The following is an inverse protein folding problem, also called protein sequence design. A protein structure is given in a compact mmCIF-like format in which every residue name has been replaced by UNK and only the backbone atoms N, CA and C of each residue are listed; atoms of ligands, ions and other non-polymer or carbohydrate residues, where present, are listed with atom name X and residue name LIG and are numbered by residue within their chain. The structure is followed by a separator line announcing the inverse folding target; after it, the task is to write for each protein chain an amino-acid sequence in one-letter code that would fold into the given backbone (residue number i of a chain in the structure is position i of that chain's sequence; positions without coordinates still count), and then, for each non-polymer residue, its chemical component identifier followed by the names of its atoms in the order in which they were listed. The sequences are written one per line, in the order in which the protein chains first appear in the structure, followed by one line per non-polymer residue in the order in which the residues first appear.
data_IF_063901296431
#
_entry.id   IF_063901296431
#
_cell.length_a   1.000
_cell.length_b   1.000
_cell.length_c   1.000
_cell.angle_alpha   90.00
_cell.angle_beta   90.00
_cell.angle_gamma   90.00
#
_symmetry.space_group_name_H-M   'P 1'
#
loop_
_entity.id
_entity.type
_entity.pdbx_description
1 polymer ?
#
# COMPACT_ATOMS: atom_id res chain seq x y z
N UNK A 1 47.09 -3.52 -0.92
CA UNK A 1 46.41 -3.59 0.20
C UNK A 1 45.48 -2.39 0.56
N UNK A 2 44.07 -3.47 0.47
CA UNK A 2 42.20 -2.70 1.16
C UNK A 2 42.92 -2.44 2.52
N UNK A 3 42.40 -0.85 2.53
CA UNK A 3 42.42 -0.51 3.87
C UNK A 3 40.84 -0.49 4.37
N UNK A 4 41.07 -1.24 5.71
CA UNK A 4 40.03 -1.18 6.74
C UNK A 4 39.62 0.02 7.29
N UNK A 5 38.63 0.85 6.71
CA UNK A 5 38.47 1.44 7.59
C UNK A 5 37.29 1.09 8.63
N UNK A 6 37.91 1.54 9.82
CA UNK A 6 37.58 0.83 10.91
C UNK A 6 36.16 2.09 11.67
N UNK A 7 35.21 1.86 11.15
CA UNK A 7 34.36 3.13 11.72
C UNK A 7 33.80 2.60 13.14
N UNK A 8 34.05 3.51 14.18
CA UNK A 8 33.40 3.42 15.52
C UNK A 8 31.90 3.51 15.47
N UNK A 9 31.00 3.64 14.89
CA UNK A 9 29.45 3.69 14.76
C UNK A 9 28.87 2.22 14.53
N UNK A 10 28.75 1.21 14.67
CA UNK A 10 27.57 0.16 13.83
C UNK A 10 26.61 1.09 12.96
N UNK A 11 26.73 1.16 12.29
CA UNK A 11 25.82 1.66 11.05
C UNK A 11 24.61 0.16 11.16
N UNK A 12 23.74 0.27 11.67
CA UNK A 12 22.86 -0.37 11.24
C UNK A 12 22.46 -0.66 9.93
N UNK A 13 23.04 -1.66 9.78
CA UNK A 13 22.65 -2.22 8.07
C UNK A 13 21.31 -3.21 8.01
N UNK A 14 20.53 -1.88 8.17
CA UNK A 14 18.57 -2.07 7.39
C UNK A 14 18.97 -3.04 5.98
N UNK A 15 18.71 -3.84 6.27
CA UNK A 15 19.01 -4.82 4.94
C UNK A 15 17.67 -5.71 4.98
N UNK A 16 16.37 -5.73 5.48
CA UNK A 16 15.15 -6.38 5.59
C UNK A 16 14.45 -5.59 5.58
N UNK A 17 13.01 -5.53 5.05
CA UNK A 17 11.63 -4.78 5.88
C UNK A 17 11.86 -4.78 7.25
N UNK A 18 12.01 -6.21 7.64
CA UNK A 18 11.75 -6.28 9.11
C UNK A 18 12.37 -5.20 10.05
N UNK A 19 13.78 -4.62 9.79
CA UNK A 19 14.74 -4.32 10.15
C UNK A 19 14.19 -2.45 10.19
N UNK A 20 13.92 -2.15 9.16
CA UNK A 20 12.78 -1.35 8.70
C UNK A 20 12.04 -1.02 9.76
N UNK A 21 11.18 -1.69 9.65
CA UNK A 21 9.71 -1.87 10.74
C UNK A 21 10.21 -1.66 12.15
N UNK A 22 11.19 -2.53 12.48
CA UNK A 22 11.60 -2.18 14.11
C UNK A 22 12.20 -0.54 13.89
N UNK A 23 13.23 -0.27 13.10
CA UNK A 23 13.89 0.95 13.33
C UNK A 23 12.74 2.01 13.21
N UNK A 24 11.58 1.82 12.51
CA UNK A 24 10.67 2.99 12.38
C UNK A 24 9.80 2.85 13.65
N UNK A 25 9.84 2.03 14.68
CA UNK A 25 9.06 2.14 15.67
C UNK A 25 9.90 3.03 16.73
N UNK A 26 11.30 2.76 16.99
CA UNK A 26 11.80 3.36 17.60
C UNK A 26 11.68 5.27 17.17
N UNK A 27 11.41 5.73 16.07
CA UNK A 27 11.15 6.80 15.57
C UNK A 27 10.26 7.90 15.96
N UNK A 28 9.32 7.58 16.40
CA UNK A 28 7.56 8.15 16.25
C UNK A 28 7.17 7.64 17.21
N UNK A 29 6.37 8.31 17.82
CA UNK A 29 5.24 8.45 18.85
C UNK A 29 4.36 7.38 18.81
N UNK A 30 3.78 6.23 19.61
CA UNK A 30 2.96 5.17 19.80
C UNK A 30 1.91 5.73 19.09
N UNK A 31 1.05 7.08 19.24
CA UNK A 31 0.12 7.11 18.44
C UNK A 31 0.43 6.79 16.96
N UNK A 32 1.17 6.98 16.32
CA UNK A 32 2.13 7.06 14.86
C UNK A 32 1.92 5.95 14.79
N UNK A 33 2.81 5.17 15.72
CA UNK A 33 2.96 4.03 15.33
C UNK A 33 1.97 2.92 15.49
N UNK A 34 0.63 3.15 15.95
CA UNK A 34 -0.74 2.40 16.54
C UNK A 34 -1.40 3.01 14.72
N UNK A 35 -1.33 3.44 14.31
CA UNK A 35 -1.34 3.79 12.95
C UNK A 35 -1.16 3.32 11.86
N UNK A 36 -0.13 3.01 12.17
CA UNK A 36 0.90 2.49 10.76
C UNK A 36 1.04 0.34 11.03
N UNK A 37 1.07 0.17 12.43
CA UNK A 37 0.89 -1.00 12.50
C UNK A 37 -0.46 -1.63 12.59
N UNK A 38 -1.46 -0.48 13.29
CA UNK A 38 -2.71 -1.26 13.67
C UNK A 38 -3.89 -1.75 12.34
N UNK A 39 -4.36 -2.86 13.15
CA UNK A 39 -5.34 -3.12 11.75
C UNK A 39 -6.77 -3.24 12.65
N UNK A 40 -8.27 -4.03 12.26
CA UNK A 40 -9.24 -4.35 12.88
C UNK A 40 -9.19 -4.96 14.37
N UNK A 41 -10.10 -4.78 14.82
CA UNK A 41 -10.28 -5.59 15.83
C UNK A 41 -9.10 -6.67 16.61
N UNK A 42 -9.18 -7.90 16.66
CA UNK A 42 -8.23 -8.35 17.05
C UNK A 42 -6.49 -9.09 16.57
N UNK A 43 -6.83 -8.26 15.14
CA UNK A 43 -5.77 -8.13 14.08
C UNK A 43 -5.48 -9.33 13.42
N UNK A 44 -6.39 -10.42 13.63
CA UNK A 44 -6.58 -11.75 13.11
C UNK A 44 -6.07 -11.59 11.59
N UNK A 45 -7.18 -10.90 10.61
CA UNK A 45 -6.64 -10.77 9.50
C UNK A 45 -4.99 -10.00 8.60
N UNK A 46 -4.65 -9.40 9.77
CA UNK A 46 -3.13 -8.48 9.59
C UNK A 46 -1.98 -10.14 9.92
N UNK A 47 -2.75 -10.76 10.60
CA UNK A 47 -1.68 -11.76 11.03
C UNK A 47 -1.83 -12.97 9.81
N UNK A 48 -2.82 -12.87 8.93
CA UNK A 48 -3.09 -13.72 8.33
C UNK A 48 -2.91 -13.53 7.09
N UNK A 49 -2.84 -12.04 6.87
CA UNK A 49 -2.22 -11.81 5.71
C UNK A 49 -0.38 -11.92 5.13
N UNK A 50 0.18 -12.24 6.48
CA UNK A 50 1.65 -12.56 6.17
C UNK A 50 1.79 -13.61 6.14
N UNK A 51 1.04 -14.38 7.11
CA UNK A 51 0.85 -16.19 7.18
C UNK A 51 0.37 -16.79 5.81
N UNK A 52 -0.09 -16.26 5.08
CA UNK A 52 -0.25 -17.12 4.09
C UNK A 52 0.24 -17.27 2.94
N UNK A 53 1.41 -16.55 3.14
CA UNK A 53 2.86 -17.06 1.94
C UNK A 53 3.65 -18.25 2.61
N UNK A 54 3.21 -18.41 3.47
CA UNK A 54 4.27 -19.55 4.17
C UNK A 54 3.18 -21.07 3.54
N UNK A 55 2.18 -21.16 2.96
CA UNK A 55 1.35 -22.16 2.48
C UNK A 55 2.06 -22.96 1.62
N UNK A 56 2.88 -21.71 1.08
CA UNK A 56 3.78 -21.87 -0.74
C UNK A 56 4.89 -21.52 -0.36
N UNK A 57 5.28 -23.08 -0.95
CA UNK A 57 7.18 -23.22 -1.19
C UNK A 57 7.69 -22.79 -2.97
N UNK A 58 8.53 -22.12 -3.03
CA UNK A 58 9.02 -21.86 -4.24
C UNK A 58 9.94 -23.44 -4.94
N UNK A 59 9.45 -23.53 -6.00
CA UNK A 59 10.05 -24.88 -6.56
C UNK A 59 11.23 -23.88 -6.95
N UNK A 60 12.83 -25.03 -6.98
CA UNK A 60 13.76 -24.61 -7.64
C UNK A 60 13.98 -25.34 -9.08
N UNK A 61 14.86 -24.81 -10.22
CA UNK A 61 14.97 -25.73 -11.34
C UNK A 61 16.89 -25.29 -11.35
N UNK A 62 17.34 -26.02 -11.82
CA UNK A 62 19.14 -25.86 -11.27
C UNK A 62 19.63 -25.80 -12.81
N UNK A 63 20.82 -25.56 -12.80
CA UNK A 63 21.38 -25.49 -14.13
C UNK A 63 20.40 -24.55 -15.49
N UNK A 64 19.84 -23.59 -15.39
CA UNK A 64 19.06 -22.77 -15.99
C UNK A 64 19.66 -21.98 -16.46
N UNK A 65 21.02 -21.20 -16.30
CA UNK A 65 22.04 -20.43 -16.75
C UNK A 65 21.52 -19.11 -17.39
N UNK A 66 20.60 -18.81 -16.27
CA UNK A 66 19.37 -17.17 -16.04
C UNK A 66 20.17 -16.39 -14.74
N UNK A 67 20.72 -15.50 -15.32
CA UNK A 67 22.03 -14.65 -14.25
C UNK A 67 21.15 -13.11 -14.02
N UNK A 68 20.53 -12.70 -14.64
CA UNK A 68 19.60 -11.34 -15.00
C UNK A 68 18.26 -11.66 -15.20
N UNK A 69 17.73 -11.59 -14.48
CA UNK A 69 16.07 -12.17 -14.46
C UNK A 69 15.57 -10.63 -15.09
N UNK A 70 14.07 -10.68 -15.68
CA UNK A 70 13.76 -9.37 -16.21
C UNK A 70 12.17 -9.10 -15.00
N UNK A 71 12.29 -7.96 -14.62
CA UNK A 71 11.32 -7.26 -13.81
C UNK A 71 9.99 -6.81 -14.28
N UNK A 72 10.51 -5.82 -15.62
CA UNK A 72 9.69 -4.83 -15.79
C UNK A 72 8.46 -5.65 -16.15
N UNK A 73 7.77 -4.60 -16.17
CA UNK A 73 5.94 -5.27 -16.34
C UNK A 73 5.02 -4.00 -16.77
N UNK A 74 3.90 -4.23 -17.25
CA UNK A 74 3.44 -3.11 -17.27
C UNK A 74 1.65 -3.46 -16.32
N UNK A 75 1.49 -1.67 -16.28
CA UNK A 75 0.80 -1.89 -15.28
C UNK A 75 -0.37 -0.40 -15.95
N UNK A 76 -1.61 -0.30 -15.83
CA UNK A 76 -2.68 0.44 -16.60
C UNK A 76 -1.61 1.10 -18.08
N UNK A 77 -1.25 0.32 -18.78
CA UNK A 77 -0.65 0.95 -19.82
C UNK A 77 0.49 1.44 -19.76
N UNK A 78 1.44 1.34 -18.20
CA UNK A 78 2.35 2.29 -18.26
C UNK A 78 3.62 1.19 -17.81
N UNK A 79 4.57 1.19 -18.37
CA UNK A 79 5.46 0.59 -17.94
C UNK A 79 6.26 0.55 -16.57
N UNK A 80 6.91 -0.46 -15.90
CA UNK A 80 7.08 0.05 -14.72
C UNK A 80 8.58 -1.43 -14.72
N UNK A 81 9.91 -0.70 -14.40
CA UNK A 81 10.89 -1.49 -13.90
C UNK A 81 10.81 -2.39 -12.84
N UNK A 82 9.68 -2.72 -11.81
CA UNK A 82 9.68 -3.16 -10.87
C UNK A 82 8.31 -3.44 -10.75
N UNK A 83 8.18 -4.78 -10.49
CA UNK A 83 6.21 -5.23 -10.30
C UNK A 83 6.05 -4.99 -8.83
N UNK A 84 6.22 -4.40 -8.36
CA UNK A 84 5.93 -3.32 -6.93
C UNK A 84 5.42 -1.87 -7.00
N UNK A 85 4.82 -1.62 -6.84
CA UNK A 85 3.64 -0.22 -6.99
C UNK A 85 3.63 0.27 -5.14
N UNK A 86 3.77 1.40 -5.10
CA UNK A 86 3.77 2.37 -3.56
C UNK A 86 2.35 2.29 -3.14
N UNK A 87 1.65 1.40 -2.32
CA UNK A 87 -0.46 1.49 -2.17
C UNK A 87 -0.85 2.54 -1.81
N UNK A 88 -1.89 3.16 -1.65
CA UNK A 88 -2.16 4.34 -1.34
C UNK A 88 -2.49 4.47 0.18
N UNK A 89 -1.80 5.28 0.95
CA UNK A 89 -1.72 5.55 1.99
C UNK A 89 -1.89 6.76 2.64
N UNK A 90 -3.36 7.01 3.42
CA UNK A 90 -3.68 8.13 4.08
C UNK A 90 -2.43 8.56 5.00
N UNK A 91 -2.33 10.01 5.21
CA UNK A 91 -1.79 10.59 6.33
C UNK A 91 -0.55 10.70 6.22
N UNK A 92 0.67 10.12 4.92
CA UNK A 92 1.73 10.49 5.14
C UNK A 92 2.84 10.75 5.74
N UNK A 93 1.84 12.42 5.85
CA UNK A 93 2.51 13.57 6.63
C UNK A 93 3.19 13.49 8.40
N UNK A 94 2.11 12.41 9.01
CA UNK A 94 2.41 12.03 9.87
C UNK A 94 3.96 11.00 10.14
N UNK A 95 4.28 10.33 9.18
CA UNK A 95 5.17 9.52 8.83
C UNK A 95 6.63 10.20 8.82
N UNK A 96 6.33 11.15 7.83
CA UNK A 96 7.22 11.94 7.20
C UNK A 96 7.03 13.05 6.42
N UNK A 97 7.64 14.51 7.04
CA UNK A 97 7.13 15.88 6.34
C UNK A 97 6.38 15.86 4.91
N UNK A 98 7.62 15.17 3.97
CA UNK A 98 6.96 15.45 2.61
C UNK A 98 6.71 13.91 2.25
N UNK A 99 5.79 13.30 3.50
CA UNK A 99 5.07 12.44 3.08
C UNK A 99 4.85 11.19 1.69
N UNK A 100 3.65 11.66 1.21
CA UNK A 100 3.30 11.49 -0.51
C UNK A 100 4.36 11.93 -1.43
N UNK A 101 4.99 13.31 -1.24
CA UNK A 101 5.72 13.75 -2.32
C UNK A 101 7.14 12.46 -2.12
N UNK A 102 7.29 12.80 -1.27
CA UNK A 102 8.82 12.02 -0.81
C UNK A 102 8.71 10.30 -1.31
N UNK A 103 7.30 9.46 -1.04
CA UNK A 103 7.53 8.44 -1.91
C UNK A 103 7.10 8.29 -3.20
N UNK A 104 6.50 9.25 -4.04
CA UNK A 104 6.51 9.60 -5.33
C UNK A 104 7.68 9.64 -5.79
N UNK A 105 8.63 10.46 -5.21
CA UNK A 105 10.28 10.46 -5.80
C UNK A 105 10.53 9.01 -5.95
N UNK A 106 10.48 8.76 -4.42
CA UNK A 106 11.20 7.18 -4.12
C UNK A 106 10.76 6.23 -5.71
N UNK A 107 9.35 6.17 -5.65
CA UNK A 107 8.89 5.39 -6.67
C UNK A 107 8.98 5.59 -8.26
N UNK A 108 9.30 6.94 -8.33
CA UNK A 108 10.09 7.15 -9.62
C UNK A 108 10.97 6.64 -9.63
N UNK A 109 12.31 7.34 -8.58
CA UNK A 109 13.74 6.70 -8.58
C UNK A 109 13.99 4.90 -8.92
N UNK A 110 12.95 4.61 -8.36
CA UNK A 110 13.08 3.27 -8.31
C UNK A 110 12.57 2.28 -9.63
N UNK A 111 11.96 3.09 -10.75
CA UNK A 111 11.20 2.90 -11.75
C UNK A 111 9.78 2.09 -11.73
N UNK A 112 9.19 2.88 -10.64
CA UNK A 112 7.80 2.18 -10.12
C UNK A 112 6.97 3.36 -10.22
N UNK A 113 5.89 3.01 -9.87
CA UNK A 113 4.35 4.04 -9.08
C UNK A 113 3.93 4.10 -8.16
N UNK A 114 3.60 5.30 -7.26
CA UNK A 114 2.38 5.90 -6.57
C UNK A 114 1.23 6.20 -6.86
N UNK A 115 0.61 5.02 -5.91
CA UNK A 115 -0.87 5.37 -6.22
C UNK A 115 -1.38 6.30 -5.02
N UNK A 116 -1.23 7.63 -5.35
CA UNK A 116 -1.47 8.65 -4.57
C UNK A 116 -2.76 8.57 -3.50
N UNK A 117 -3.51 8.77 -2.58
CA UNK A 117 -4.28 8.30 -2.22
C UNK A 117 -5.23 9.84 -1.75
N UNK A 118 -6.65 9.58 -2.08
CA UNK A 118 -7.48 10.42 -1.80
C UNK A 118 -7.30 11.48 -0.42
N UNK A 119 -6.77 10.40 1.08
CA UNK A 119 -6.37 11.03 2.61
C UNK A 119 -4.99 11.44 2.42
N UNK A 120 -3.95 12.03 1.03
CA UNK A 120 -2.79 12.49 1.45
C UNK A 120 -2.70 13.77 1.78
N UNK A 121 -1.63 13.71 2.58
CA UNK A 121 -1.17 14.97 2.82
C UNK A 121 -0.34 15.83 2.12
N UNK A 122 0.00 15.54 0.68
CA UNK A 122 0.20 16.11 -0.34
C UNK A 122 -0.85 16.35 -1.65
N UNK A 123 -1.52 17.42 -2.10
CA UNK A 123 -2.61 17.83 -2.78
C UNK A 123 -1.47 17.15 -3.87
N UNK A 124 -2.85 16.44 -4.98
CA UNK A 124 -3.19 15.75 -6.62
C UNK A 124 -2.03 16.99 -7.02
N UNK A 125 -2.14 18.03 -6.97
CA UNK A 125 -1.28 19.16 -7.80
C UNK A 125 0.17 19.04 -7.71
N UNK A 126 0.50 19.25 -5.47
CA UNK A 126 1.89 19.39 -5.60
C UNK A 126 2.75 18.10 -6.08
N UNK A 127 1.94 16.87 -5.88
CA UNK A 127 2.55 15.67 -6.27
C UNK A 127 3.00 15.72 -7.58
N UNK A 128 2.12 15.91 -8.51
CA UNK A 128 2.50 16.10 -9.90
C UNK A 128 3.39 17.28 -10.59
N UNK A 129 3.00 17.91 -9.52
CA UNK A 129 4.46 19.06 -9.99
C UNK A 129 5.67 18.84 -9.11
N UNK A 130 5.49 17.94 -8.28
CA UNK A 130 6.74 17.86 -7.78
C UNK A 130 7.92 16.43 -8.31
N UNK A 131 7.10 15.83 -9.37
CA UNK A 131 7.93 14.30 -10.31
C UNK A 131 7.52 14.29 -11.48
N UNK A 132 8.58 14.06 -12.35
CA UNK A 132 8.14 13.38 -13.49
C UNK A 132 7.51 12.61 -13.96
N UNK A 133 7.14 11.53 -13.34
CA UNK A 133 6.70 10.30 -14.01
C UNK A 133 5.20 10.49 -13.47
N UNK A 134 4.14 10.11 -14.67
CA UNK A 134 2.96 10.18 -14.23
C UNK A 134 2.25 8.87 -13.22
N UNK A 135 1.95 9.14 -12.16
CA UNK A 135 1.66 8.47 -11.01
C UNK A 135 -0.08 7.79 -11.33
N UNK A 136 -0.49 7.13 -10.06
CA UNK A 136 -1.72 6.82 -10.17
C UNK A 136 -2.52 7.44 -9.24
N UNK A 137 -3.90 7.55 -9.32
CA UNK A 137 -5.11 8.50 -7.80
C UNK A 137 -5.65 7.37 -7.53
N UNK A 138 -6.00 7.16 -6.07
CA UNK A 138 -6.53 6.21 -5.43
C UNK A 138 -7.74 7.26 -4.62
N UNK A 139 -9.43 7.19 -5.19
CA UNK A 139 -10.52 7.23 -4.89
C UNK A 139 -11.19 6.91 -4.03
N UNK A 140 -11.60 7.87 -2.46
CA UNK A 140 -12.94 6.64 -2.04
C UNK A 140 -14.19 7.30 -2.88
N UNK A 141 -15.05 6.68 -3.63
CA UNK A 141 -16.22 6.81 -4.04
C UNK A 141 -16.94 7.70 -2.92
N UNK A 142 -18.08 8.62 -3.82
CA UNK A 142 -19.23 8.88 -2.43
C UNK A 142 -18.78 10.60 -2.39
N UNK A 143 -20.20 11.19 -2.44
CA UNK A 143 -19.87 12.28 -1.70
C UNK A 143 -19.98 12.96 -2.38
N UNK A 144 -19.92 15.15 -2.38
CA UNK A 144 -19.51 15.83 -3.36
C UNK A 144 -18.29 16.18 -4.11
N UNK A 145 -17.43 15.84 -3.46
CA UNK A 145 -15.65 16.01 -3.92
C UNK A 145 -15.30 14.81 -5.35
N UNK A 146 -16.25 13.82 -4.99
CA UNK A 146 -15.76 12.35 -6.05
C UNK A 146 -15.79 12.97 -7.68
N UNK A 147 -16.46 13.97 -8.08
CA UNK A 147 -16.45 14.47 -9.81
C UNK A 147 -14.76 15.72 -9.65
N UNK A 148 -14.88 16.52 -8.47
CA UNK A 148 -14.03 17.21 -8.39
C UNK A 148 -12.79 16.67 -8.25
N UNK A 149 -12.30 15.78 -7.31
CA UNK A 149 -11.25 14.68 -7.25
C UNK A 149 -10.37 14.48 -8.26
N UNK A 150 -11.56 13.41 -9.16
CA UNK A 150 -11.66 12.75 -10.48
C UNK A 150 -10.97 14.30 -11.78
N UNK A 151 -11.83 15.37 -11.29
CA UNK A 151 -11.27 16.16 -12.64
C UNK A 151 -9.77 16.74 -12.23
N UNK A 152 -9.88 17.33 -10.74
CA UNK A 152 -8.37 17.60 -10.50
C UNK A 152 -6.94 16.62 -11.03
N UNK A 153 -7.38 15.46 -10.70
CA UNK A 153 -6.11 13.91 -10.85
C UNK A 153 -6.49 14.36 -12.11
N UNK A 154 -6.80 14.02 -12.90
CA UNK A 154 -6.99 14.11 -14.69
C UNK A 154 -6.36 15.13 -15.03
N UNK A 155 -6.53 16.81 -14.86
CA UNK A 155 -5.98 17.66 -15.23
C UNK A 155 -4.49 17.91 -14.72
N UNK A 156 -4.26 17.00 -13.61
CA UNK A 156 -2.76 16.78 -12.92
C UNK A 156 -2.22 15.98 -13.66
N UNK A 157 -2.60 14.97 -14.78
CA UNK A 157 -1.71 14.16 -15.25
C UNK A 157 -1.69 12.46 -15.24
N UNK A 158 -2.85 12.49 -13.75
CA UNK A 158 -2.99 10.92 -13.62
C UNK A 158 -4.00 10.32 -14.46
N UNK A 159 -3.05 8.96 -15.00
CA UNK A 159 -4.56 8.26 -15.74
C UNK A 159 -4.79 7.18 -15.84
N UNK A 160 -4.44 6.88 -14.56
CA UNK A 160 -5.67 5.59 -14.06
C UNK A 160 -5.60 6.01 -12.67
N UNK A 161 -6.88 5.49 -12.19
CA UNK A 161 -7.63 5.70 -11.33
C UNK A 161 -8.09 4.57 -10.46
N UNK A 162 -7.97 4.39 -9.03
CA UNK A 162 -8.26 3.66 -8.30
C UNK A 162 -9.26 3.27 -7.10
N UNK A 163 -10.20 2.79 -7.42
CA UNK A 163 -11.82 3.11 -7.10
C UNK A 163 -11.78 2.30 -5.45
N UNK A 164 -11.34 2.80 -4.79
CA UNK A 164 -11.20 1.75 -2.95
C UNK A 164 -12.61 1.62 -2.76
N UNK A 165 -13.06 -0.31 -2.50
CA UNK A 165 -14.90 -0.29 -2.53
C UNK A 165 -14.83 -1.11 -1.11
N UNK A 166 -13.88 -1.06 -0.24
CA UNK A 166 -13.76 -2.15 1.12
C UNK A 166 -14.08 -1.04 2.09
N UNK A 167 -14.38 0.04 1.99
CA UNK A 167 -14.41 1.23 2.71
C UNK A 167 -16.01 1.64 3.14
N UNK A 168 -17.23 0.88 3.32
CA UNK A 168 -18.39 1.54 3.54
C UNK A 168 -18.47 2.09 4.62
N UNK A 169 -17.50 1.13 5.25
CA UNK A 169 -17.66 1.77 7.05
C UNK A 169 -16.07 1.90 7.54
N UNK A 170 -15.40 3.04 8.36
CA UNK A 170 -14.10 2.29 8.69
C UNK A 170 -14.60 1.12 9.50
N UNK A 171 -12.88 0.55 9.60
CA UNK A 171 -13.13 -0.61 10.21
C UNK A 171 -12.33 -0.22 12.01
N UNK A 172 -12.99 -1.29 12.87
CA UNK A 172 -12.48 -1.09 14.09
C UNK A 172 -11.33 -0.73 14.53
N UNK A 173 -10.67 0.19 14.46
CA UNK A 173 -8.97 0.36 15.05
C UNK A 173 -8.78 0.23 16.48
N UNK A 174 -9.01 -0.53 17.24
CA UNK A 174 -8.74 -0.28 18.35
C UNK A 174 -8.21 0.49 19.06
N UNK A 175 -6.16 -0.10 18.14
CA UNK A 175 -4.91 0.64 18.90
C UNK A 175 -5.22 1.82 18.43
N UNK A 176 -6.10 2.70 17.23
CA UNK A 176 -6.16 4.10 17.11
C UNK A 176 -7.00 4.64 18.33
N UNK A 177 -8.42 3.86 18.75
CA UNK A 177 -9.15 4.54 19.41
C UNK A 177 -8.45 4.26 20.78
N UNK A 178 -8.01 3.74 21.20
CA UNK A 178 -7.16 3.94 22.49
C UNK A 178 -6.34 4.49 22.69
N UNK A 179 -5.84 5.03 21.59
CA UNK A 179 -4.98 6.72 21.41
C UNK A 179 -6.06 8.10 21.52
N UNK A 180 -6.77 8.27 21.09
CA UNK A 180 -7.69 9.26 20.98
C UNK A 180 -7.98 9.47 19.44
N UNK A 181 -7.72 9.06 18.32
CA UNK A 181 -7.67 8.70 17.15
C UNK A 181 -9.25 8.11 17.13
N UNK A 182 -10.12 9.52 16.78
CA UNK A 182 -11.48 8.25 16.71
C UNK A 182 -11.90 8.12 15.27
N UNK A 183 -12.11 6.31 15.24
CA UNK A 183 -12.93 6.15 14.21
C UNK A 183 -13.81 5.62 14.02
N UNK A 184 -15.05 6.76 14.63
CA UNK A 184 -16.52 6.75 14.84
C UNK A 184 -16.84 7.91 15.27
N UNK A 185 -17.42 9.04 14.67
CA UNK A 185 -18.72 9.49 15.22
C UNK A 185 -19.11 10.84 16.42
N UNK A 186 -17.66 10.66 17.21
CA UNK A 186 -17.33 12.00 18.11
C UNK A 186 -16.48 12.25 18.33
N UNK A 187 -16.00 12.76 17.26
CA UNK A 187 -14.54 13.83 17.67
C UNK A 187 -15.20 15.32 18.23
N UNK A 188 -15.64 15.24 19.39
CA UNK A 188 -16.03 16.61 20.38
C UNK A 188 -14.81 16.90 21.38
N UNK A 189 -13.44 16.08 21.24
CA UNK A 189 -12.51 15.77 22.23
C UNK A 189 -10.98 17.05 21.58
N UNK A 190 -11.01 18.14 22.13
CA UNK A 190 -9.78 18.13 22.49
C UNK A 190 -8.60 17.20 22.33
N UNK A 191 -7.72 17.12 21.81
CA UNK A 191 -6.68 15.78 22.36
C UNK A 191 -5.73 16.36 23.45
N UNK A 192 -6.56 16.42 24.56
CA UNK A 192 -6.13 16.26 26.01
C UNK A 192 -5.18 15.26 25.78
N UNK A 193 -3.89 15.54 25.20
CA UNK A 193 -2.54 14.42 26.17
C UNK A 193 -2.70 13.84 27.29
N UNK A 194 -2.71 12.64 27.34
CA UNK A 194 -2.42 12.07 28.39
C UNK A 194 -0.91 12.09 29.09
N UNK A 195 -0.65 11.94 30.40
CA UNK A 195 0.94 12.68 31.04
C UNK A 195 1.73 11.23 30.50
N UNK A 196 0.85 10.46 30.65
CA UNK A 196 2.11 9.55 29.24
C UNK A 196 2.44 9.65 27.88
N UNK A 197 1.42 10.10 27.02
CA UNK A 197 1.14 10.62 25.88
C UNK A 197 2.34 11.73 25.62
N UNK A 198 2.00 12.53 26.54
CA UNK A 198 3.17 13.98 26.27
C UNK A 198 4.79 13.59 26.74
N UNK A 199 4.95 12.59 27.68
CA UNK A 199 6.20 11.54 27.81
C UNK A 199 6.67 10.51 26.75
N UNK A 200 5.91 9.73 26.13
CA UNK A 200 6.01 9.44 24.78
C UNK A 200 6.48 10.47 23.59
N UNK A 201 5.84 11.67 23.11
CA UNK A 201 6.63 12.50 22.39
C UNK A 201 7.61 13.14 22.92
N UNK A 202 7.80 13.48 24.05
CA UNK A 202 8.87 14.07 24.55
C UNK A 202 10.07 13.33 24.59
N UNK A 203 10.21 11.83 24.10
CA UNK A 203 11.13 10.66 24.26
C UNK A 203 11.71 11.11 22.13
N UNK A 204 10.40 11.35 21.62
CA UNK A 204 10.63 11.77 19.93
C UNK A 204 11.53 12.76 19.71
N UNK A 205 11.67 13.57 20.20
CA UNK A 205 12.01 14.98 19.70
C UNK A 205 12.17 15.67 18.30
N UNK A 206 12.62 14.93 17.51
CA UNK A 206 13.00 14.76 16.13
C UNK A 206 11.04 14.90 15.26
N UNK A 207 10.39 13.81 15.63
CA UNK A 207 9.28 13.80 15.31
C UNK A 207 8.53 15.31 15.61
N UNK A 208 8.71 15.24 16.73
CA UNK A 208 8.09 16.59 17.35
C UNK A 208 8.68 17.63 16.37
N UNK A 209 9.68 17.87 16.08
CA UNK A 209 10.19 19.22 15.74
C UNK A 209 9.99 19.38 14.24
N UNK A 210 10.12 18.11 13.13
CA UNK A 210 9.44 18.07 11.97
C UNK A 210 8.10 18.66 11.75
N UNK A 211 7.27 18.01 12.88
CA UNK A 211 5.68 17.77 13.21
C UNK A 211 5.57 19.21 13.21
N UNK A 212 6.25 20.26 13.89
CA UNK A 212 6.22 21.60 14.41
C UNK A 212 5.99 22.30 13.39
N UNK A 213 7.69 22.24 12.79
CA UNK A 213 7.82 23.31 11.44
C UNK A 213 7.66 22.95 10.39
N UNK A 214 7.07 21.54 9.76
CA UNK A 214 6.56 21.53 9.01
C UNK A 214 5.23 21.14 9.04
N UNK A 215 4.46 20.74 9.87
CA UNK A 215 2.91 20.64 10.02
C UNK A 215 1.87 20.27 8.72
N UNK A 216 2.31 19.57 8.14
CA UNK A 216 1.49 18.54 7.24
C UNK A 216 0.74 17.34 7.66
N UNK A 217 -0.11 17.04 8.50
CA UNK A 217 -0.52 16.18 9.19
C UNK A 217 -2.36 16.27 8.17
N UNK A 218 -3.00 16.85 7.91
CA UNK A 218 -3.84 17.46 7.00
C UNK A 218 -4.16 16.52 5.46
N UNK A 219 -4.90 16.60 5.61
CA UNK A 219 -5.43 15.35 4.38
C UNK A 219 -6.01 16.95 2.88
N UNK A 220 -4.97 17.12 2.28
CA UNK A 220 -4.86 18.22 1.43
C UNK A 220 -6.12 17.79 0.33
N UNK A 221 -6.16 17.19 0.04
CA UNK A 221 -7.49 17.10 -1.14
C UNK A 221 -8.44 17.19 -0.91
N UNK A 222 -8.80 16.72 0.30
CA UNK A 222 -10.29 17.02 1.15
C UNK A 222 -10.78 18.59 1.41
N UNK A 223 -9.59 19.35 1.71
CA UNK A 223 -9.59 20.90 2.30
C UNK A 223 -9.99 21.75 1.04
N UNK A 224 -10.95 22.65 1.23
CA UNK A 224 -11.23 23.77 0.71
C UNK A 224 -9.76 24.47 0.06
N UNK A 225 -10.21 25.00 -1.21
CA UNK A 225 -8.48 25.66 -1.53
C UNK A 225 -7.96 27.12 -0.62
N UNK A 226 -8.50 27.42 0.22
CA UNK A 226 -8.73 28.80 1.00
C UNK A 226 -8.50 28.11 2.49
N UNK A 227 -7.62 28.19 2.70
CA UNK A 227 -7.13 29.22 4.16
C UNK A 227 -7.23 27.99 5.75
N UNK A 228 -7.73 27.20 5.52
CA UNK A 228 -8.20 26.29 6.55
C UNK A 228 -6.80 25.25 6.96
N UNK A 229 -6.05 25.76 8.11
CA UNK A 229 -5.24 25.35 8.94
C UNK A 229 -5.57 24.25 9.61
N UNK A 230 -6.44 23.05 9.30
CA UNK A 230 -6.95 22.33 10.52
C UNK A 230 -6.53 20.73 10.14
N UNK A 231 -5.92 20.48 10.87
CA UNK A 231 -5.45 18.76 10.60
C UNK A 231 -6.17 18.29 11.05
N UNK A 232 -7.49 18.20 11.92
CA UNK A 232 -8.51 17.68 12.29
C UNK A 232 -9.93 17.67 11.78
N UNK A 233 -9.61 18.75 11.21
CA UNK A 233 -11.06 19.13 10.10
C UNK A 233 -11.12 18.21 9.04
N UNK A 234 -9.89 17.84 8.24
CA UNK A 234 -10.24 17.12 6.82
C UNK A 234 -9.95 15.40 7.52
N UNK A 235 -9.98 15.18 9.06
CA UNK A 235 -9.98 13.91 9.00
C UNK A 235 -11.31 13.29 9.22
N UNK A 236 -12.23 14.25 9.83
CA UNK A 236 -13.67 14.51 9.96
C UNK A 236 -14.43 14.57 9.10
N UNK A 237 -14.14 15.51 7.83
CA UNK A 237 -14.67 15.79 6.86
C UNK A 237 -14.65 14.19 5.77
N UNK A 238 -13.61 13.65 6.09
CA UNK A 238 -13.09 11.76 5.52
C UNK A 238 -14.46 11.33 6.01
N UNK A 239 -14.19 11.22 7.32
CA UNK A 239 -15.01 10.47 7.98
C UNK A 239 -16.56 10.63 7.94
N UNK A 240 -16.96 11.81 7.65
CA UNK A 240 -18.16 11.97 7.38
C UNK A 240 -18.77 11.57 5.85
N UNK A 241 -18.23 12.03 4.79
CA UNK A 241 -18.12 11.04 3.70
C UNK A 241 -18.44 9.97 3.16
N UNK A 242 -17.45 9.12 3.75
CA UNK A 242 -17.36 7.38 4.18
C UNK A 242 -18.41 7.23 4.85
N UNK A 243 -18.80 7.70 6.54
CA UNK A 243 -20.36 7.24 6.81
C UNK A 243 -21.31 7.33 6.26
N UNK A 244 -21.66 8.72 5.33
CA UNK A 244 -23.00 8.81 4.63
C UNK A 244 -23.12 8.10 2.79
N UNK A 245 -21.51 7.65 2.76
CA UNK A 245 -21.84 7.60 1.46
C UNK A 245 -22.33 5.53 1.15
N UNK A 246 -23.39 5.75 0.59
CA UNK A 246 -23.98 4.58 0.09
C UNK A 246 -23.32 4.24 -0.90
N UNK A 247 -22.20 4.00 -1.48
CA UNK A 247 -21.69 3.26 -2.69
C UNK A 247 -22.14 2.08 -3.17
N UNK A 248 -22.79 2.08 -4.43
CA UNK A 248 -22.78 1.13 -5.27
C UNK A 248 -22.28 1.02 -6.75
N UNK A 249 -22.87 -0.17 -7.21
CA UNK A 249 -22.36 -0.08 -8.54
C UNK A 249 -22.79 0.58 -9.57
N UNK A 250 -24.17 0.49 -9.63
CA UNK A 250 -24.20 2.02 -10.45
C UNK A 250 -23.53 3.92 -10.11
N UNK A 251 -23.20 3.42 -9.12
CA UNK A 251 -21.81 4.62 -8.89
C UNK A 251 -20.51 4.51 -9.28
N UNK A 252 -20.26 3.37 -9.38
CA UNK A 252 -18.75 2.82 -10.49
C UNK A 252 -19.16 2.99 -11.83
N UNK A 253 -20.20 2.84 -12.62
CA UNK A 253 -20.49 2.69 -13.87
C UNK A 253 -20.25 4.12 -14.05
N UNK A 254 -20.80 5.33 -13.32
CA UNK A 254 -20.81 6.31 -13.53
C UNK A 254 -19.48 6.73 -13.44
N UNK A 255 -18.65 6.73 -12.43
CA UNK A 255 -17.68 7.04 -12.42
C UNK A 255 -16.26 6.43 -13.98
N UNK A 256 -16.54 5.51 -14.38
CA UNK A 256 -16.16 4.25 -15.37
C UNK A 256 -16.52 5.20 -16.43
N UNK A 257 -17.70 5.92 -16.49
CA UNK A 257 -18.26 6.44 -17.60
C UNK A 257 -17.64 8.09 -17.59
N UNK A 258 -17.44 8.91 -16.28
CA UNK A 258 -16.41 9.57 -16.48
C UNK A 258 -15.25 9.74 -16.67
N UNK A 259 -14.33 9.25 -15.89
CA UNK A 259 -12.74 8.65 -15.88
C UNK A 259 -12.58 8.50 -17.64
N UNK A 260 -11.73 9.29 -18.16
CA UNK A 260 -11.04 8.79 -19.55
C UNK A 260 -10.17 7.94 -19.82
N UNK A 261 -9.46 7.57 -18.29
CA UNK A 261 -8.31 6.55 -17.84
C UNK A 261 -8.70 5.35 -17.98
N UNK A 262 -7.60 4.66 -17.30
CA UNK A 262 -7.94 2.97 -16.48
C UNK A 262 -8.68 2.89 -15.35
N UNK A 263 -9.29 2.58 -14.75
CA UNK A 263 -10.18 2.00 -13.66
C UNK A 263 -9.96 0.53 -13.29
N UNK A 264 -9.36 0.96 -11.97
CA UNK A 264 -9.68 -0.39 -11.53
C UNK A 264 -10.05 0.02 -10.22
N UNK A 265 -10.78 -0.94 -9.85
CA UNK A 265 -11.92 -1.48 -7.93
C UNK A 265 -10.83 -2.11 -7.16
N UNK A 266 -10.40 -1.66 -6.35
CA UNK A 266 -9.41 -1.96 -5.26
C UNK A 266 -10.12 -2.44 -3.82
N UNK A 267 -10.20 -3.63 -3.11
CA UNK A 267 -10.74 -3.92 -2.33
C UNK A 267 -12.09 -5.53 -2.21
N UNK A 268 -11.42 -5.56 -3.26
CA UNK A 268 -12.18 -7.16 -3.74
C UNK A 268 -11.64 -8.87 -3.46
N UNK A 269 -12.28 -9.16 -2.31
CA UNK A 269 -11.63 -11.28 -2.25
C UNK A 269 -12.76 -11.90 -2.62
N UNK A 270 -13.78 -10.67 -3.54
CA UNK A 270 -15.16 -12.50 -4.29
C UNK A 270 -14.57 -12.18 -5.27
N UNK A 271 -14.75 -13.40 -6.26
CA UNK A 271 -14.54 -13.64 -7.96
C UNK A 271 -15.84 -12.96 -8.55
N UNK A 272 -16.99 -13.16 -7.71
CA UNK A 272 -18.05 -12.75 -8.61
C UNK A 272 -18.14 -11.08 -8.44
N UNK A 273 -17.55 -10.04 -7.02
CA UNK A 273 -17.11 -8.93 -7.55
C UNK A 273 -16.46 -8.74 -8.12
N UNK A 274 -15.51 -9.28 -8.83
CA UNK A 274 -14.36 -9.06 -9.48
C UNK A 274 -14.82 -9.19 -11.25
N UNK A 275 -15.42 -10.25 -11.43
CA UNK A 275 -16.49 -10.09 -12.53
C UNK A 275 -17.40 -9.38 -12.75
N UNK A 276 -17.87 -8.59 -12.04
CA UNK A 276 -19.00 -7.59 -11.86
C UNK A 276 -18.46 -6.32 -12.52
N UNK A 277 -17.07 -6.02 -11.88
CA UNK A 277 -16.28 -4.80 -11.77
C UNK A 277 -15.70 -5.00 -13.34
N UNK A 278 -15.34 -6.01 -13.71
CA UNK A 278 -14.87 -5.97 -15.07
C UNK A 278 -15.79 -5.83 -16.53
N UNK A 279 -17.19 -6.14 -15.85
CA UNK A 279 -18.37 -6.23 -16.67
C UNK A 279 -18.97 -4.76 -16.64
N UNK A 280 -18.42 -4.02 -15.97
CA UNK A 280 -18.77 -2.28 -16.18
C UNK A 280 -17.45 -1.97 -16.84
N UNK A 281 -16.18 -3.04 -17.21
CA UNK A 281 -15.44 -2.00 -18.10
C UNK A 281 -14.27 -1.59 -17.53
N UNK A 282 -14.42 -1.76 -16.07
CA UNK A 282 -13.23 -1.84 -15.00
C UNK A 282 -11.86 -2.70 -16.03
N UNK A 283 -10.31 -1.86 -16.49
CA UNK A 283 -9.27 -2.36 -16.46
C UNK A 283 -8.46 -3.12 -15.36
N UNK A 284 -8.90 -3.08 -14.59
CA UNK A 284 -8.11 -4.21 -13.26
C UNK A 284 -9.17 -4.37 -12.36
N UNK A 285 -8.52 -4.83 -11.71
CA UNK A 285 -8.67 -5.00 -9.87
C UNK A 285 -7.60 -5.28 -9.52
N UNK A 286 -7.92 -5.10 -7.72
CA UNK A 286 -6.90 -5.11 -6.64
C UNK A 286 -7.40 -6.21 -5.63
N UNK A 287 -6.84 -7.32 -5.22
CA UNK A 287 -7.28 -8.14 -4.48
C UNK A 287 -6.58 -7.76 -2.79
N UNK A 288 -7.26 -7.20 -2.28
CA UNK A 288 -7.21 -6.63 -0.97
C UNK A 288 -8.22 -6.66 -0.03
N UNK A 289 -7.64 -6.95 1.30
CA UNK A 289 -8.27 -6.50 2.73
C UNK A 289 -8.27 -5.40 3.37
N UNK A 290 -7.91 -4.37 2.29
CA UNK A 290 -7.20 -3.22 3.19
C UNK A 290 -6.03 -3.13 4.44
N UNK A 291 -4.86 -4.56 4.12
CA UNK A 291 -3.98 -5.02 4.87
C UNK A 291 -4.78 -5.21 6.06
N UNK A 292 -5.82 -5.96 6.31
CA UNK A 292 -6.10 -6.36 7.68
C UNK A 292 -7.21 -5.38 8.56
N UNK A 293 -7.75 -3.94 7.78
CA UNK A 293 -7.72 -2.36 8.76
C UNK A 293 -9.20 -2.37 8.36
N UNK A 294 -10.33 -3.73 7.77
CA UNK A 294 -11.22 -2.99 7.24
C UNK A 294 -12.29 -4.30 8.30
N UNK A 295 -12.43 -5.19 7.78
CA UNK A 295 -13.34 -6.34 8.02
C UNK A 295 -11.84 -7.46 9.22
N UNK A 296 -12.41 -7.60 10.51
CA UNK A 296 -11.37 -8.76 10.99
C UNK A 296 -11.93 -9.83 10.74
N UNK A 297 -10.74 -11.18 10.40
CA UNK A 297 -11.84 -12.22 10.20
C UNK A 297 -11.87 -12.48 8.98
N UNK A 298 -11.40 -11.41 7.79
CA UNK A 298 -11.96 -11.67 6.66
C UNK A 298 -10.74 -12.42 5.58
N UNK A 299 -10.89 -12.97 4.72
CA UNK A 299 -10.40 -14.01 3.96
C UNK A 299 -8.89 -12.84 3.52
N UNK A 300 -7.67 -13.91 4.33
CA UNK A 300 -6.17 -13.08 3.52
C UNK A 300 -6.25 -12.99 1.81
N UNK A 301 -5.95 -11.86 1.75
CA UNK A 301 -5.90 -11.51 0.18
C UNK A 301 -4.95 -12.57 -0.81
N UNK A 302 -4.30 -13.32 -0.59
CA UNK A 302 -3.61 -14.28 -0.99
C UNK A 302 -3.79 -15.27 -1.30
N UNK A 303 -5.11 -15.91 0.19
CA UNK A 303 -6.32 -16.76 -0.56
C UNK A 303 -7.27 -16.66 -1.60
N UNK A 304 -7.57 -15.81 -1.36
CA UNK A 304 -8.67 -15.14 -2.60
C UNK A 304 -8.01 -15.18 -4.12
N UNK A 305 -6.21 -14.57 -4.22
CA UNK A 305 -6.19 -14.27 -5.38
C UNK A 305 -6.15 -15.34 -6.19
N UNK A 306 -5.90 -16.62 -6.11
CA UNK A 306 -6.26 -17.33 -7.28
C UNK A 306 -7.32 -17.33 -7.93
N UNK A 307 -8.81 -17.18 -7.08
CA UNK A 307 -10.40 -17.62 -7.69
C UNK A 307 -10.19 -16.17 -8.35
N UNK A 308 -9.89 -15.03 -7.50
CA UNK A 308 -10.20 -14.03 -8.41
C UNK A 308 -9.33 -13.90 -9.98
N UNK A 309 -8.15 -14.59 -10.29
CA UNK A 309 -7.70 -14.53 -10.93
C UNK A 309 -8.12 -15.90 -12.19
N UNK A 310 -8.80 -16.67 -11.70
CA UNK A 310 -9.25 -17.74 -12.63
C UNK A 310 -11.05 -16.80 -12.97
N UNK A 311 -11.18 -16.59 -12.51
CA UNK A 311 -12.68 -15.72 -12.70
C UNK A 311 -12.04 -14.85 -13.94
N UNK A 312 -11.28 -13.86 -13.51
CA UNK A 312 -10.85 -12.68 -14.58
C UNK A 312 -10.80 -13.49 -15.57
N UNK A 313 -9.42 -14.35 -15.64
CA UNK A 313 -8.65 -13.98 -16.66
C UNK A 313 -8.39 -13.29 -17.10
N UNK A 314 -7.85 -13.43 -18.75
CA UNK A 314 -7.54 -12.27 -19.66
C UNK A 314 -8.14 -11.08 -20.17
N UNK A 315 -9.39 -10.84 -19.18
CA UNK A 315 -10.31 -9.84 -19.45
C UNK A 315 -9.79 -8.71 -18.64
N UNK A 316 -9.36 -8.35 -17.74
CA UNK A 316 -8.32 -7.56 -16.60
C UNK A 316 -7.72 -7.87 -16.06
N UNK A 317 -6.59 -6.52 -15.89
CA UNK A 317 -5.35 -6.75 -15.00
C UNK A 317 -5.76 -7.26 -13.51
N UNK A 318 -4.86 -8.14 -12.67
CA UNK A 318 -5.32 -8.69 -11.40
C UNK A 318 -3.98 -7.84 -10.66
N UNK A 319 -4.28 -7.23 -9.65
CA UNK A 319 -3.37 -6.58 -8.80
C UNK A 319 -3.22 -6.80 -7.37
N UNK A 320 -2.61 -6.90 -6.97
CA UNK A 320 -2.33 -7.97 -4.83
C UNK A 320 -1.41 -6.42 -4.34
N UNK A 321 -2.35 -6.85 -2.80
CA UNK A 321 -1.77 -6.30 -1.78
C UNK A 321 -2.10 -6.90 -0.63
N UNK A 322 -1.47 -6.78 0.24
CA UNK A 322 -1.51 -7.86 1.72
C UNK A 322 -0.88 -8.51 1.76
N UNK A 323 0.53 -8.31 3.12
CA UNK A 323 1.03 -9.32 3.61
C UNK A 323 2.83 -9.42 3.23
N UNK A 324 3.33 -8.30 2.02
CA UNK A 324 4.22 -8.23 1.42
C UNK A 324 5.13 -7.70 2.28
N UNK A 325 6.36 -8.19 2.62
CA UNK A 325 7.32 -8.07 3.60
C UNK A 325 8.53 -8.59 2.66
N UNK A 326 8.95 -9.86 1.89
CA UNK A 326 10.37 -10.58 1.20
C UNK A 326 9.83 -10.20 -0.57
N UNK A 327 11.04 -10.45 -1.23
CA UNK A 327 10.92 -10.53 -2.31
C UNK A 327 10.36 -11.97 -2.98
N UNK A 328 10.48 -12.58 -1.99
CA UNK A 328 9.99 -14.32 -2.24
C UNK A 328 8.47 -13.82 -2.31
N UNK A 329 7.79 -12.90 -1.38
CA UNK A 329 6.33 -12.54 -1.54
C UNK A 329 5.93 -12.70 -2.76
N UNK A 330 6.67 -11.12 -2.98
CA UNK A 330 6.43 -10.61 -4.51
C UNK A 330 6.40 -11.56 -5.67
N UNK A 331 7.41 -13.06 -5.89
CA UNK A 331 7.26 -14.02 -6.08
C UNK A 331 5.96 -14.90 -6.49
N UNK A 332 5.59 -15.17 -4.71
CA UNK A 332 4.53 -15.94 -4.77
C UNK A 332 2.84 -15.29 -5.39
N UNK A 333 3.01 -14.24 -5.09
CA UNK A 333 1.60 -13.40 -5.52
C UNK A 333 2.15 -13.10 -6.99
N UNK A 334 2.92 -12.91 -8.10
CA UNK A 334 2.77 -13.10 -9.05
C UNK A 334 2.62 -14.09 -9.83
N UNK A 335 3.30 -15.46 -8.95
CA UNK A 335 3.23 -16.71 -9.54
C UNK A 335 1.43 -17.09 -9.33
N UNK A 336 1.19 -16.41 -8.42
CA UNK A 336 -0.36 -16.78 -8.48
C UNK A 336 -1.22 -16.31 -9.18
N UNK A 337 -0.51 -15.68 -10.25
CA UNK A 337 -1.43 -14.21 -11.69
C UNK A 337 -1.57 -13.33 -11.44
N UNK A 338 -1.02 -12.60 -10.04
CA UNK A 338 -1.06 -11.55 -10.21
C UNK A 338 0.03 -10.41 -11.03
N UNK A 339 -0.47 -9.34 -11.85
CA UNK A 339 0.19 -8.71 -12.40
C UNK A 339 1.53 -7.93 -12.14
N UNK A 340 1.12 -7.00 -10.69
CA UNK A 340 1.74 -6.62 -9.99
C UNK A 340 1.39 -6.50 -8.40
N UNK A 341 2.10 -6.26 -7.14
CA UNK A 341 2.01 -5.99 -6.17
C UNK A 341 2.11 -4.49 -5.46
N UNK A 342 1.16 -4.70 -4.70
CA UNK A 342 1.39 -3.26 -3.81
C UNK A 342 2.01 -2.99 -2.86
N UNK A 343 2.34 -2.18 -1.85
CA UNK A 343 3.29 -2.08 -0.57
C UNK A 343 2.76 -1.07 0.10
N UNK A 344 1.67 -1.48 1.46
CA UNK A 344 1.71 -0.01 2.48
C UNK A 344 3.13 0.40 3.59
N UNK A 345 2.54 -0.96 4.15
CA UNK A 345 3.67 -0.39 5.82
C UNK A 345 4.94 -0.24 4.96
N UNK A 346 5.60 -1.35 4.05
CA UNK A 346 6.82 -1.36 3.77
C UNK A 346 7.54 0.30 3.57
N UNK A 347 6.49 0.84 2.87
CA UNK A 347 6.93 1.99 2.22
C UNK A 347 6.89 3.04 3.33
N UNK A 348 6.13 3.30 4.42
CA UNK A 348 6.10 4.16 5.86
C UNK A 348 7.10 3.49 6.63
N UNK A 349 7.47 2.46 6.28
CA UNK A 349 8.86 2.45 7.91
C UNK A 349 10.34 2.91 7.06
N UNK A 350 9.81 2.64 5.24
CA UNK A 350 11.16 3.62 4.88
C UNK A 350 10.97 5.12 4.84
N UNK A 351 9.99 5.59 4.93
CA UNK A 351 9.28 6.84 5.12
C UNK A 351 9.75 7.64 6.55
N UNK A 352 9.45 6.93 7.74
CA UNK A 352 9.77 7.01 8.81
C UNK A 352 11.18 7.27 9.01
N UNK A 353 11.97 6.00 8.68
CA UNK A 353 13.58 5.57 9.04
C UNK A 353 14.11 7.06 8.32
N UNK A 354 13.83 6.85 7.02
CA UNK A 354 14.86 7.88 5.92
C UNK A 354 13.95 8.64 4.92
N UNK A 355 12.57 9.23 4.98
CA UNK A 355 11.72 10.17 3.69
C UNK A 355 12.10 9.13 2.48
N UNK A 356 12.89 10.05 1.53
CA UNK A 356 12.66 9.37 0.46
C UNK A 356 13.90 8.65 -0.11
N UNK A 357 14.79 8.50 0.76
CA UNK A 357 15.55 7.42 0.41
C UNK A 357 15.49 6.14 1.27
N UNK A 358 15.08 6.46 2.26
CA UNK A 358 14.53 5.22 2.69
C UNK A 358 13.28 4.28 2.53
N UNK A 359 12.13 5.42 2.09
CA UNK A 359 11.80 4.60 1.06
C UNK A 359 11.68 3.99 -0.38
N UNK A 360 13.53 4.80 -0.82
CA UNK A 360 13.52 3.81 -2.09
C UNK A 360 14.55 2.64 -1.47
N UNK A 361 15.43 2.52 -0.21
CA UNK A 361 16.14 1.59 0.28
C UNK A 361 14.96 0.44 0.06
N UNK A 362 13.72 0.52 0.53
CA UNK A 362 12.82 -0.77 0.28
C UNK A 362 12.45 -1.03 -0.22
N UNK A 363 12.49 -0.29 -1.17
CA UNK A 363 11.84 -0.73 -2.94
C UNK A 363 13.43 -1.45 -3.32
N UNK A 364 14.50 -1.10 -3.36
CA UNK A 364 15.85 -1.67 -3.72
C UNK A 364 15.99 -3.09 -2.83
N UNK A 365 15.90 -3.31 -1.67
CA UNK A 365 15.81 -4.41 -0.41
C UNK A 365 14.87 -5.14 -1.41
N UNK A 366 13.39 -4.91 -1.75
CA UNK A 366 12.64 -6.01 -2.37
C UNK A 366 12.94 -6.58 -4.04
N UNK A 367 13.48 -5.49 -5.07
CA UNK A 367 14.57 -6.02 -6.01
C UNK A 367 14.96 -6.62 -5.90
N UNK A 368 16.39 -6.34 -4.78
CA UNK A 368 17.39 -7.48 -4.85
C UNK A 368 16.75 -8.64 -4.33
N UNK A 369 15.68 -8.68 -3.63
CA UNK A 369 15.37 -10.29 -2.91
C UNK A 369 14.82 -11.10 -4.12
N UNK A 370 13.94 -10.18 -4.93
CA UNK A 370 12.78 -10.92 -6.05
C UNK A 370 14.26 -11.19 -6.98
N UNK A 371 14.76 -10.25 -7.43
CA UNK A 371 15.85 -10.99 -8.67
C UNK A 371 16.77 -11.79 -8.31
N UNK A 372 17.13 -11.97 -6.89
CA UNK A 372 17.96 -13.29 -6.27
C UNK A 372 16.93 -14.49 -5.79
N UNK A 373 16.10 -14.29 -5.41
CA UNK A 373 14.69 -15.27 -5.38
C UNK A 373 14.58 -15.95 -7.53
N UNK A 374 14.34 -15.19 -8.24
CA UNK A 374 14.23 -15.76 -9.02
C UNK A 374 15.43 -16.35 -10.34
N UNK A 375 16.75 -16.02 -10.24
CA UNK A 375 17.90 -16.65 -10.31
C UNK A 375 18.02 -18.03 -9.20
N UNK A 376 17.63 -18.22 -8.06
CA UNK A 376 17.47 -19.20 -7.41
C UNK A 376 16.49 -20.28 -7.82
N UNK A 377 15.30 -19.51 -8.73
CA UNK A 377 14.41 -20.76 -9.03
C UNK A 377 14.58 -20.81 -10.33
N UNK A 378 15.99 -20.42 -11.31
CA UNK A 378 16.31 -20.51 -12.48
C UNK A 378 14.91 -19.93 -13.25
N UNK A 379 13.99 -18.79 -13.20
CA UNK A 379 13.06 -18.29 -13.86
C UNK A 379 13.66 -17.06 -14.42
N UNK A 380 13.49 -16.68 -15.79
CA UNK A 380 13.65 -15.81 -16.63
C UNK A 380 13.34 -14.17 -16.58
N UNK A 381 12.14 -14.35 -15.71
CA UNK A 381 11.48 -12.96 -15.68
C UNK A 381 10.16 -13.19 -14.62
N UNK A 382 9.93 -11.95 -14.55
CA UNK A 382 8.34 -12.13 -13.71
C UNK A 382 7.24 -12.78 -14.77
N UNK A 383 7.39 -12.60 -15.88
CA UNK A 383 6.70 -13.00 -16.80
C UNK A 383 7.06 -14.34 -17.37
N UNK A 384 7.33 -15.45 -17.00
CA UNK A 384 7.85 -16.58 -16.73
C UNK A 384 7.25 -17.32 -15.69
N UNK A 385 6.60 -16.35 -14.66
CA UNK A 385 6.18 -16.98 -13.44
C UNK A 385 4.53 -17.33 -13.51
N UNK A 386 4.30 -18.75 -13.14
CA UNK A 386 2.48 -19.52 -13.14
C UNK A 386 3.08 -20.55 -12.03
N UNK A 387 2.03 -20.67 -11.67
CA UNK A 387 1.00 -21.64 -10.16
C UNK A 387 2.32 -23.22 -10.46
N UNK A 388 3.03 -23.44 -11.84
CA UNK A 388 3.89 -24.43 -11.45
C UNK A 388 5.34 -24.24 -11.10
N UNK A 389 5.42 -23.32 -10.79
CA UNK A 389 6.60 -22.91 -9.59
C UNK A 389 6.17 -22.29 -8.68
N UNK A 390 4.94 -23.19 -8.55
CA UNK A 390 4.66 -22.95 -6.66
C UNK A 390 4.26 -24.54 -5.98
N UNK A 391 4.82 -24.90 -4.79
CA UNK A 391 4.35 -26.12 -4.24
C UNK A 391 2.95 -26.10 -2.88
N UNK A 392 1.96 -26.20 -2.96
CA UNK A 392 1.09 -26.08 -2.02
C UNK A 392 1.56 -26.87 -0.71
N UNK A 393 1.83 -26.43 -0.03
CA UNK A 393 2.37 -27.41 1.29
C UNK A 393 1.40 -27.85 2.05
N UNK A 394 -0.11 -27.63 1.75
CA UNK A 394 -0.93 -27.93 2.27
C UNK A 394 -1.56 -29.69 1.52
N UNK A 395 -1.73 -29.05 0.62
CA UNK A 395 -1.55 -30.45 -0.25
C UNK A 395 -0.41 -31.61 -0.56
N UNK A 396 0.59 -31.17 -0.30
CA UNK A 396 1.64 -32.60 -0.04
C UNK A 396 1.43 -33.11 1.47
N UNK A 397 1.18 -32.44 2.63
CA UNK A 397 0.52 -33.29 4.10
C UNK A 397 -0.89 -33.86 3.80
N UNK A 398 -1.35 -33.59 2.89
CA UNK A 398 -2.80 -34.69 2.41
C UNK A 398 -2.89 -35.81 2.12
N UNK A 399 -1.15 -36.31 1.50
CA UNK A 399 -1.19 -37.61 0.74
C UNK A 399 -0.94 -38.54 1.95
N UNK A 400 -1.53 -39.67 2.16
CA UNK A 400 -1.38 -40.62 3.22
C UNK A 400 0.37 -41.14 2.56
N UNK A 401 0.89 -41.70 3.87
CA UNK A 401 2.26 -42.22 3.71
C UNK A 401 1.70 -43.72 3.32
N UNK A 402 1.85 -44.20 1.82
CA UNK A 402 1.64 -45.18 1.62
C UNK A 402 3.05 -46.20 2.41
#
# INVERSE_FOLDING_TARGET
MRSFDYRWRPLERLISVEDYRRAAAKRVPRLVWEYVEGGADDLVTVRRNEAAFLRWSLRERMMTAHAEPRLATTVAGVEIDLPVLLAPTGALGLSHWRGDLAAACAAEAAGTRLILSTASSWSIEEVAAGTGAAHFFQLYPGGEHTATLMGRAWQSGYRALFVTVDVPVLGNREGERRRGYASSGSMNRSLTLTPGEALDMARHPRWVVHQYRHGRGSMRNLLPTAGVHATFDSIEILHREIDRATFAWADLEWIREQWPGAVYVKGLLDPDDALRAVSIGCEGVVVSNHGGRQLDHALASLDALPAIVDAVGDKAEVLFDGGIRRGTDVVKALALGARAVLIGRPQIYGLIVGGQQGARDVLEILRSELERALVLMGVPGVHDLDRSWLIDRWSVTAQPRT
#
